data_IF_033862483488
#
_entry.id   IF_033862483488
#
_cell.length_a   1.000
_cell.length_b   1.000
_cell.length_c   1.000
_cell.angle_alpha   90.00
_cell.angle_beta   90.00
_cell.angle_gamma   90.00
#
_symmetry.space_group_name_H-M   'P 1'
#
loop_
_entity.id
_entity.type
_entity.pdbx_description
1 polymer ?
#
# COMPACT_ATOMS: atom_id res chain seq x y z
N UNK A 1 -10.73 -8.90 -35.60
CA UNK A 1 -11.28 -8.82 -34.57
C UNK A 1 -10.28 -9.16 -33.85
N UNK A 2 -9.49 -7.70 -32.77
CA UNK A 2 -8.57 -7.81 -31.82
C UNK A 2 -9.15 -7.93 -30.74
N UNK A 3 -9.19 -8.89 -29.58
CA UNK A 3 -9.98 -8.67 -28.29
C UNK A 3 -9.01 -7.35 -27.66
N UNK A 4 -9.96 -6.63 -27.28
CA UNK A 4 -9.55 -5.38 -26.79
C UNK A 4 -8.90 -5.75 -25.87
N UNK A 5 -7.38 -4.90 -25.52
CA UNK A 5 -6.83 -5.59 -24.47
C UNK A 5 -7.68 -4.67 -23.19
N UNK A 6 -7.59 -5.62 -22.51
CA UNK A 6 -8.77 -5.51 -21.00
C UNK A 6 -8.24 -4.32 -20.73
N UNK A 7 -9.08 -2.88 -20.50
CA UNK A 7 -9.14 -1.62 -20.12
C UNK A 7 -9.10 -2.14 -18.53
N UNK A 8 -7.97 -1.44 -18.01
CA UNK A 8 -8.24 -1.82 -16.12
C UNK A 8 -9.09 -1.24 -15.54
N UNK A 9 -9.93 -2.55 -15.56
CA UNK A 9 -11.21 -2.07 -14.26
C UNK A 9 -10.88 -2.40 -13.03
N UNK A 10 -10.13 -1.58 -12.60
CA UNK A 10 -9.87 -1.65 -10.82
C UNK A 10 -10.62 -2.15 -10.00
N UNK A 11 -11.92 -2.45 -10.19
CA UNK A 11 -13.38 -2.27 -9.22
C UNK A 11 -13.15 -3.68 -9.38
N UNK A 12 -13.89 -4.56 -10.59
CA UNK A 12 -13.83 -6.18 -10.74
C UNK A 12 -12.58 -6.83 -10.38
N UNK A 13 -11.46 -6.35 -10.13
CA UNK A 13 -10.40 -6.73 -9.02
C UNK A 13 -10.83 -7.05 -7.53
N UNK A 14 -10.62 -5.51 -7.34
CA UNK A 14 -11.01 -5.72 -5.68
C UNK A 14 -11.63 -6.58 -4.91
N UNK A 15 -13.19 -6.71 -5.44
CA UNK A 15 -13.88 -7.75 -4.90
C UNK A 15 -13.30 -9.41 -4.93
N UNK A 16 -13.10 -9.62 -6.19
CA UNK A 16 -12.25 -10.74 -6.45
C UNK A 16 -11.62 -11.17 -5.91
N UNK A 17 -10.57 -9.98 -5.79
CA UNK A 17 -9.47 -10.27 -5.22
C UNK A 17 -9.82 -10.12 -3.28
N UNK A 18 -10.43 -10.04 -2.96
CA UNK A 18 -10.57 -9.83 -1.52
C UNK A 18 -11.22 -11.37 -1.17
N UNK A 19 -12.26 -11.51 -1.82
CA UNK A 19 -13.11 -13.30 -1.56
C UNK A 19 -11.65 -13.99 -2.08
N UNK A 20 -11.04 -14.12 -3.06
CA UNK A 20 -9.42 -15.08 -3.37
C UNK A 20 -8.71 -15.37 -2.04
N UNK A 21 -8.43 -13.72 -1.52
CA UNK A 21 -7.66 -13.24 -0.34
C UNK A 21 -8.35 -13.86 0.94
N UNK A 22 -9.37 -13.83 1.20
CA UNK A 22 -10.40 -14.75 2.50
C UNK A 22 -10.25 -16.11 2.47
N UNK A 23 -10.54 -16.58 1.01
CA UNK A 23 -10.50 -18.09 0.65
C UNK A 23 -8.50 -18.51 1.19
N UNK A 24 -8.11 -17.92 0.72
CA UNK A 24 -6.62 -18.59 1.01
C UNK A 24 -5.86 -17.99 2.62
N UNK A 25 -6.33 -16.84 2.86
CA UNK A 25 -5.58 -16.80 4.26
C UNK A 25 -6.80 -16.43 6.05
N UNK A 26 -7.88 -16.71 5.43
CA UNK A 26 -9.03 -16.74 6.24
C UNK A 26 -9.75 -15.35 7.27
N UNK A 27 -9.26 -14.70 6.34
CA UNK A 27 -9.47 -12.98 6.67
C UNK A 27 -8.72 -12.13 5.18
N UNK A 28 -10.15 -11.13 5.24
CA UNK A 28 -10.24 -9.97 4.61
C UNK A 28 -8.60 -9.18 4.59
N UNK A 29 -8.35 -8.59 3.56
CA UNK A 29 -6.59 -8.01 3.31
C UNK A 29 -6.49 -6.87 3.89
N UNK A 30 -7.34 -6.00 3.99
CA UNK A 30 -7.88 -5.31 4.65
C UNK A 30 -7.02 -5.30 6.23
N UNK A 31 -7.11 -6.54 6.64
CA UNK A 31 -7.05 -7.12 8.20
C UNK A 31 -4.93 -7.10 8.39
N UNK A 32 -5.01 -7.69 6.86
CA UNK A 32 -3.34 -7.32 6.77
C UNK A 32 -2.46 -6.42 6.71
N UNK A 33 -3.12 -5.42 6.08
CA UNK A 33 -2.68 -4.20 5.85
C UNK A 33 -2.82 -3.73 6.97
N UNK A 34 -3.37 -3.43 8.04
CA UNK A 34 -4.07 -2.81 9.30
C UNK A 34 -2.44 -2.73 10.09
N UNK A 35 -1.69 -4.12 10.34
CA UNK A 35 -0.20 -4.13 11.09
C UNK A 35 0.72 -3.15 10.48
N UNK A 36 0.67 -3.08 8.93
CA UNK A 36 1.42 -2.20 8.14
C UNK A 36 1.18 -0.62 8.31
N UNK A 37 0.24 -0.59 8.33
CA UNK A 37 -0.17 0.81 7.98
C UNK A 37 -0.21 1.80 9.30
N UNK A 38 -0.19 0.97 10.49
CA UNK A 38 0.41 1.41 12.17
C UNK A 38 1.56 1.53 11.96
N UNK A 39 2.32 0.20 11.87
CA UNK A 39 4.11 0.64 11.86
C UNK A 39 4.54 1.93 10.86
N UNK A 40 3.97 2.07 9.86
CA UNK A 40 4.31 3.68 8.65
C UNK A 40 3.93 4.52 9.33
N UNK A 41 3.03 4.82 10.20
CA UNK A 41 2.46 5.98 11.41
C UNK A 41 3.27 6.36 12.36
N UNK A 42 3.35 4.84 12.87
CA UNK A 42 4.25 4.94 13.98
C UNK A 42 5.73 5.23 13.83
N UNK A 43 6.38 4.76 12.25
CA UNK A 43 7.48 4.96 11.81
C UNK A 43 7.55 6.54 11.56
N UNK A 44 6.63 7.28 11.11
CA UNK A 44 6.52 8.92 10.69
C UNK A 44 6.92 9.39 11.69
N UNK A 45 6.22 9.48 12.99
CA UNK A 45 5.74 10.00 14.32
C UNK A 45 7.18 10.20 15.13
N UNK A 46 8.41 8.91 14.63
CA UNK A 46 9.59 9.05 15.00
C UNK A 46 10.54 9.61 14.33
N UNK A 47 10.24 10.24 13.26
CA UNK A 47 11.07 10.49 12.05
C UNK A 47 10.70 12.16 11.70
N UNK A 48 9.48 12.68 12.05
CA UNK A 48 8.60 13.62 11.89
C UNK A 48 9.74 14.82 11.89
N UNK A 49 10.84 15.09 12.47
CA UNK A 49 12.16 15.90 11.85
C UNK A 49 13.38 15.55 11.20
N UNK A 50 13.18 14.89 10.67
CA UNK A 50 14.33 13.84 9.74
C UNK A 50 14.31 14.09 8.31
N UNK A 51 12.37 14.34 7.96
CA UNK A 51 12.38 14.72 6.79
C UNK A 51 12.14 15.71 5.96
N UNK A 52 12.48 15.60 4.59
CA UNK A 52 12.61 17.21 4.00
C UNK A 52 10.83 18.15 3.86
N UNK A 53 10.23 16.93 3.88
CA UNK A 53 8.74 18.16 3.60
C UNK A 53 8.47 17.93 5.36
N UNK A 54 8.01 19.37 5.80
CA UNK A 54 6.68 19.29 6.57
C UNK A 54 5.92 18.80 6.11
N UNK A 55 5.20 17.98 7.02
CA UNK A 55 3.65 17.16 6.74
C UNK A 55 2.47 17.91 7.85
N UNK A 56 1.14 18.67 7.11
CA UNK A 56 0.63 18.70 7.99
C UNK A 56 0.46 18.04 8.75
N UNK A 57 0.49 18.38 10.03
CA UNK A 57 -0.41 16.99 11.16
C UNK A 57 -1.96 17.06 10.97
N UNK A 58 -2.63 15.75 10.69
CA UNK A 58 -3.66 16.02 10.99
C UNK A 58 -3.72 15.54 12.66
N UNK A 59 -4.63 16.43 13.30
CA UNK A 59 -5.20 16.62 14.85
C UNK A 59 -4.76 15.08 15.79
N UNK A 60 -4.30 15.17 16.69
CA UNK A 60 -3.85 13.58 17.46
C UNK A 60 -4.98 12.75 17.58
N UNK A 61 -6.43 13.40 17.33
CA UNK A 61 -7.58 12.41 17.03
C UNK A 61 -7.92 11.95 15.75
N UNK A 62 -6.46 12.54 14.70
CA UNK A 62 -7.09 11.67 13.42
C UNK A 62 -6.67 10.58 12.55
N UNK A 63 -5.34 10.04 13.66
CA UNK A 63 -3.96 9.08 13.55
C UNK A 63 -4.79 7.75 13.40
N UNK A 64 -6.36 7.38 13.40
CA UNK A 64 -6.42 6.57 13.45
C UNK A 64 -7.21 6.44 12.08
N UNK A 65 -7.77 7.92 11.78
CA UNK A 65 -8.44 8.16 10.02
C UNK A 65 -7.05 7.80 9.42
N UNK A 66 -5.59 8.45 9.50
CA UNK A 66 -4.14 8.14 8.96
C UNK A 66 -3.81 6.76 8.58
N UNK A 67 -4.26 6.02 9.84
CA UNK A 67 -3.45 4.73 9.53
C UNK A 67 -4.96 4.05 8.29
N UNK A 68 -6.13 4.04 8.73
CA UNK A 68 -6.98 3.32 8.03
C UNK A 68 -6.55 3.64 6.35
N UNK A 69 -6.08 5.19 6.50
CA UNK A 69 -6.40 5.82 4.92
C UNK A 69 -4.49 4.70 4.38
N UNK A 70 -4.04 4.44 4.80
CA UNK A 70 -2.41 4.05 4.38
C UNK A 70 -2.79 2.29 4.39
N UNK A 71 -3.81 2.06 5.30
CA UNK A 71 -4.06 0.38 5.43
C UNK A 71 -5.14 0.60 3.77
N UNK A 72 -5.95 1.16 3.71
CA UNK A 72 -6.40 1.37 2.32
C UNK A 72 -5.21 1.55 1.15
N UNK A 73 -4.45 2.46 0.95
CA UNK A 73 -3.81 2.38 -0.25
C UNK A 73 -2.86 1.02 -0.31
N UNK A 74 -2.79 0.06 0.78
CA UNK A 74 -2.23 -1.19 1.09
C UNK A 74 -3.08 -1.71 0.08
N UNK A 75 -4.54 -2.09 0.76
CA UNK A 75 -5.54 -2.94 0.24
C UNK A 75 -5.39 -2.98 -1.32
N UNK A 76 -5.11 -1.92 -1.57
CA UNK A 76 -5.70 -1.48 -3.15
C UNK A 76 -4.69 -1.98 -4.06
N UNK A 77 -3.42 -2.05 -3.34
CA UNK A 77 -2.17 -2.35 -4.09
C UNK A 77 -1.99 -3.73 -4.48
N UNK A 78 -2.99 -4.71 -3.07
CA UNK A 78 -2.80 -5.89 -2.87
C UNK A 78 -3.63 -6.73 -4.22
N UNK A 79 -4.11 -6.04 -4.53
CA UNK A 79 -5.64 -6.49 -5.67
C UNK A 79 -4.30 -6.40 -7.04
N UNK A 80 -3.78 -5.51 -7.69
CA UNK A 80 -3.21 -5.76 -8.89
C UNK A 80 -1.39 -6.68 -8.37
N UNK A 81 -1.16 -6.75 -7.50
CA UNK A 81 -0.61 -7.33 -7.06
C UNK A 81 -0.76 -8.85 -6.97
N UNK A 82 -1.54 -8.78 -7.04
CA UNK A 82 -1.75 -10.59 -6.05
C UNK A 82 -2.16 -11.12 -7.64
N UNK A 83 -2.99 -10.29 -8.59
CA UNK A 83 -2.83 -10.88 -10.17
C UNK A 83 -1.73 -11.39 -10.75
N UNK A 84 -0.67 -10.21 -10.25
CA UNK A 84 0.78 -10.39 -10.85
C UNK A 84 1.50 -11.59 -9.97
N UNK A 85 1.16 -11.99 -9.04
CA UNK A 85 1.95 -13.42 -7.84
C UNK A 85 2.64 -12.34 -7.27
N UNK A 86 2.36 -11.32 -6.92
CA UNK A 86 3.60 -10.92 -5.64
C UNK A 86 3.05 -10.64 -4.68
N UNK A 87 3.35 -10.84 -3.52
CA UNK A 87 2.92 -10.88 -2.10
C UNK A 87 3.11 -9.22 -1.31
N UNK A 88 2.64 -9.28 -0.46
CA UNK A 88 2.36 -7.84 0.53
C UNK A 88 3.80 -7.01 0.85
N UNK A 89 4.59 -8.19 1.13
CA UNK A 89 6.51 -7.68 1.25
C UNK A 89 6.96 -6.93 -0.50
N UNK A 90 6.15 -7.19 -1.24
CA UNK A 90 7.11 -6.99 -2.47
C UNK A 90 6.09 -5.74 -2.93
N UNK A 91 5.06 -4.81 -2.12
CA UNK A 91 4.46 -3.90 -2.72
C UNK A 91 5.32 -2.53 -3.36
N UNK A 92 5.30 -2.28 -4.06
CA UNK A 92 5.93 -0.90 -4.16
C UNK A 92 5.71 0.26 -3.46
N UNK A 93 6.57 1.37 -2.70
CA UNK A 93 5.68 2.18 -2.13
C UNK A 93 5.51 3.45 -2.95
N UNK A 94 6.04 3.97 -3.96
CA UNK A 94 5.73 4.56 -5.56
C UNK A 94 4.24 4.15 -5.69
N UNK A 95 3.70 2.64 -6.08
CA UNK A 95 2.65 2.23 -5.82
C UNK A 95 1.77 2.64 -4.71
N UNK A 96 1.81 2.61 -3.94
CA UNK A 96 1.28 2.95 -2.49
C UNK A 96 0.78 4.27 -2.70
N UNK A 97 2.03 5.33 -2.97
CA UNK A 97 1.46 6.90 -2.64
C UNK A 97 0.64 7.03 -3.98
N UNK A 98 1.29 6.60 -5.05
CA UNK A 98 0.09 6.62 -6.18
C UNK A 98 -1.35 6.08 -5.90
N UNK A 99 -1.16 5.39 -4.99
CA UNK A 99 -3.36 4.54 -4.44
C UNK A 99 -3.52 6.38 -3.88
N UNK A 100 -3.18 6.71 -2.24
CA UNK A 100 -3.21 7.55 -2.02
C UNK A 100 -3.49 8.91 -2.79
N UNK A 101 -3.10 9.35 -3.93
CA UNK A 101 -3.12 10.34 -4.52
C UNK A 101 -4.48 10.53 -5.14
N UNK A 102 -4.80 8.95 -6.13
CA UNK A 102 -6.34 8.17 -6.54
C UNK A 102 -7.10 8.59 -5.67
N UNK A 103 -7.02 7.61 -4.45
CA UNK A 103 -8.41 8.37 -4.01
C UNK A 103 -8.91 9.60 -3.01
N UNK A 104 -7.44 10.13 -2.92
CA UNK A 104 -7.49 11.33 -2.19
C UNK A 104 -8.01 12.60 -2.92
N UNK A 105 -7.10 12.61 -4.36
CA UNK A 105 -7.60 13.76 -4.85
C UNK A 105 -8.73 14.07 -5.92
N UNK A 106 -9.59 13.05 -5.76
CA UNK A 106 -10.53 13.00 -6.87
C UNK A 106 -10.12 12.84 -8.24
N UNK A 107 -8.44 12.58 -8.52
CA UNK A 107 -7.91 12.27 -9.69
C UNK A 107 -8.74 11.36 -10.22
N UNK A 108 -9.70 10.48 -10.22
CA UNK A 108 -10.84 10.97 -11.52
C UNK A 108 -9.73 11.71 -12.33
N UNK A 109 -9.73 11.14 -13.78
CA UNK A 109 -9.36 11.82 -14.76
C UNK A 109 -10.60 12.86 -14.85
N UNK A 110 -11.22 13.74 -16.02
CA UNK A 110 -12.50 13.96 -16.50
C UNK A 110 -13.64 12.24 -16.73
N UNK A 111 -14.07 12.58 -15.50
CA UNK A 111 -15.02 11.08 -15.18
C UNK A 111 -15.46 11.13 -17.02
N UNK A 112 -14.85 9.80 -17.44
CA UNK A 112 -15.96 9.33 -18.48
C UNK A 112 -16.98 9.46 -18.48
N UNK A 113 -18.15 10.01 -18.77
CA UNK A 113 -19.67 10.27 -18.87
C UNK A 113 -19.85 8.64 -18.69
N UNK A 114 -19.21 7.75 -19.82
CA UNK A 114 -19.81 6.30 -20.08
C UNK A 114 -18.97 5.46 -18.91
N UNK A 115 -17.98 5.57 -17.83
CA UNK A 115 -17.25 5.09 -17.18
C UNK A 115 -16.62 5.92 -15.98
N UNK A 116 -18.12 6.12 -15.07
CA UNK A 116 -17.76 7.05 -14.13
C UNK A 116 -16.84 6.13 -13.09
N UNK A 117 -15.77 6.46 -12.76
CA UNK A 117 -14.56 6.36 -11.25
C UNK A 117 -15.46 5.88 -10.05
N UNK A 118 -15.33 4.70 -9.87
CA UNK A 118 -15.99 3.78 -8.15
C UNK A 118 -15.88 4.84 -6.92
N UNK A 119 -16.99 4.72 -6.28
CA UNK A 119 -17.31 5.76 -5.16
C UNK A 119 -16.91 4.58 -4.18
N UNK A 120 -16.54 5.30 -3.25
CA UNK A 120 -16.20 3.74 -2.25
C UNK A 120 -17.68 3.51 -1.55
N UNK A 121 -17.67 1.91 -1.42
CA UNK A 121 -19.17 1.33 -0.73
C UNK A 121 -19.32 0.57 -2.52
N UNK A 122 -19.21 1.26 -3.63
CA UNK A 122 -19.56 0.75 -5.19
C UNK A 122 -19.25 -0.96 -5.07
N UNK A 123 -19.65 -1.65 -6.09
CA UNK A 123 -19.43 -3.17 -5.87
C UNK A 123 -17.68 -3.12 -6.79
N UNK A 124 -17.54 -2.25 -7.25
CA UNK A 124 -16.04 -1.81 -7.80
C UNK A 124 -15.39 -1.63 -6.72
N UNK A 125 -15.43 -0.75 -5.65
CA UNK A 125 -15.05 -0.63 -4.51
C UNK A 125 -15.58 -0.74 -2.86
N UNK A 126 -15.49 -1.92 -2.90
CA UNK A 126 -16.50 -2.56 -1.86
C UNK A 126 -15.75 -1.63 -0.20
N UNK A 127 -16.44 -1.91 0.70
CA UNK A 127 -16.10 -1.56 1.96
C UNK A 127 -15.37 -2.95 2.40
N UNK A 128 -14.28 -2.69 3.05
CA UNK A 128 -13.62 -3.96 3.87
C UNK A 128 -14.56 -4.88 5.09
N UNK A 129 -14.05 -5.70 4.88
CA UNK A 129 -15.06 -6.99 6.21
C UNK A 129 -13.87 -7.15 7.69
N UNK A 130 -14.42 -7.14 8.32
CA UNK A 130 -13.25 -7.89 9.59
C UNK A 130 -13.29 -6.60 10.72
N UNK A 131 -12.11 -6.83 11.27
CA UNK A 131 -12.31 -6.37 12.56
C UNK A 131 -12.06 -4.26 12.58
N UNK A 132 -11.33 -4.04 11.71
CA UNK A 132 -10.97 -2.74 11.27
C UNK A 132 -11.94 -1.78 10.42
N UNK A 133 -13.47 -2.64 10.05
CA UNK A 133 -14.26 -1.95 8.87
C UNK A 133 -14.80 -0.75 9.65
N UNK A 134 -15.02 -0.13 10.41
CA UNK A 134 -15.66 0.70 11.16
C UNK A 134 -14.61 1.96 10.40
N UNK A 135 -13.58 1.73 10.70
CA UNK A 135 -12.43 3.10 10.49
C UNK A 135 -12.00 2.94 8.89
N UNK A 136 -12.35 2.05 7.85
CA UNK A 136 -12.79 2.14 6.84
C UNK A 136 -13.71 2.99 6.54
N UNK A 137 -14.94 2.80 7.34
CA UNK A 137 -16.53 3.77 7.65
C UNK A 137 -16.05 5.01 7.19
N UNK A 138 -15.19 5.02 8.67
CA UNK A 138 -15.09 6.43 9.48
C UNK A 138 -14.21 7.24 8.49
N UNK A 139 -12.96 6.69 7.74
CA UNK A 139 -12.23 7.47 6.80
C UNK A 139 -13.16 7.98 5.51
N UNK A 140 -14.01 6.97 4.81
CA UNK A 140 -14.46 7.38 3.94
C UNK A 140 -16.15 8.36 3.98
N UNK A 141 -16.22 8.47 5.46
CA UNK A 141 -17.09 9.46 5.79
C UNK A 141 -16.34 10.89 5.78
N UNK A 142 -15.45 10.89 5.93
CA UNK A 142 -14.41 12.37 6.00
C UNK A 142 -13.96 12.30 4.26
N UNK A 143 -14.13 11.71 3.06
CA UNK A 143 -13.53 11.61 1.98
C UNK A 143 -14.01 12.93 1.43
N UNK A 144 -15.33 13.62 1.56
CA UNK A 144 -15.37 14.85 0.56
C UNK A 144 -14.39 16.15 0.70
N UNK A 145 -13.43 15.70 0.02
CA UNK A 145 -12.46 16.90 -0.88
C UNK A 145 -11.18 16.62 0.26
N UNK A 146 -9.86 17.44 -0.39
CA UNK A 146 -8.59 17.39 0.06
C UNK A 146 -8.68 17.50 1.49
N UNK A 147 -8.74 16.97 2.51
CA UNK A 147 -8.58 16.77 3.81
C UNK A 147 -6.89 16.43 4.66
N UNK A 148 -7.02 17.11 5.54
CA UNK A 148 -6.13 16.69 6.93
C UNK A 148 -5.04 15.36 6.33
N UNK A 149 -6.02 14.71 6.91
CA UNK A 149 -6.07 13.25 6.80
C UNK A 149 -5.57 12.64 5.20
N UNK A 150 -6.32 13.03 4.06
CA UNK A 150 -5.88 12.76 3.04
C UNK A 150 -4.24 12.86 2.72
N UNK A 151 -4.25 14.50 2.92
CA UNK A 151 -2.49 14.87 2.95
C UNK A 151 -1.61 14.48 4.01
N UNK A 152 -1.78 14.22 5.17
CA UNK A 152 -0.71 13.25 5.91
C UNK A 152 -0.45 11.83 5.54
N UNK A 153 -1.76 10.90 4.60
CA UNK A 153 -1.20 9.62 4.43
C UNK A 153 -0.39 9.72 2.76
N UNK A 154 -0.13 10.60 2.08
CA UNK A 154 0.08 10.82 0.98
C UNK A 154 1.72 11.03 1.76
N UNK A 155 2.07 12.65 2.13
CA UNK A 155 3.19 12.53 2.87
C UNK A 155 3.76 11.30 3.52
N UNK A 156 3.27 10.74 4.03
CA UNK A 156 3.81 9.89 4.69
C UNK A 156 4.37 9.09 3.88
N UNK A 157 3.51 8.45 3.00
CA UNK A 157 3.93 7.28 1.96
C UNK A 157 5.43 7.70 1.18
N UNK A 158 5.34 9.31 0.45
CA UNK A 158 6.18 9.95 0.11
C UNK A 158 7.66 9.53 0.80
N UNK A 159 7.22 9.91 2.30
CA UNK A 159 8.51 10.02 3.11
C UNK A 159 8.97 8.51 3.19
N UNK A 160 8.33 7.50 3.59
CA UNK A 160 8.78 6.32 3.71
C UNK A 160 9.39 6.16 2.29
N UNK A 161 8.91 6.27 1.30
CA UNK A 161 9.46 5.92 -0.34
C UNK A 161 10.78 6.36 -0.49
N UNK A 162 10.47 7.85 -0.10
CA UNK A 162 11.92 8.45 -0.26
C UNK A 162 13.44 7.59 0.84
N UNK A 163 13.06 7.61 2.37
CA UNK A 163 13.57 6.72 3.32
C UNK A 163 14.03 5.81 2.69
N UNK A 164 12.97 4.73 1.92
CA UNK A 164 13.41 3.64 1.14
C UNK A 164 14.67 3.84 0.21
N UNK A 165 14.61 5.23 -0.76
CA UNK A 165 15.26 4.96 -1.80
C UNK A 165 16.80 5.23 -1.06
N UNK A 166 17.11 5.76 -0.01
CA UNK A 166 18.59 5.80 0.96
C UNK A 166 19.05 4.03 0.81
N UNK A 167 17.91 3.54 0.23
CA UNK A 167 18.40 1.71 1.04
C UNK A 167 19.08 1.42 2.27
N UNK A 168 18.92 2.08 3.50
CA UNK A 168 19.86 2.22 4.29
C UNK A 168 19.66 0.67 5.37
N UNK A 169 18.73 -0.62 4.70
CA UNK A 169 19.26 -1.71 4.82
C UNK A 169 19.19 -2.35 3.82
N UNK A 170 19.68 -2.27 2.39
CA UNK A 170 19.88 -3.13 1.74
C UNK A 170 21.63 -2.99 1.24
N UNK A 171 22.45 -3.66 1.01
CA UNK A 171 23.22 -3.71 1.08
C UNK A 171 23.65 -3.20 -0.80
N UNK A 172 25.04 -2.39 -1.07
CA UNK A 172 25.18 -1.73 -2.15
C UNK A 172 25.26 -2.50 -3.24
N UNK A 173 24.38 -2.01 -4.38
CA UNK A 173 24.43 -2.70 -5.60
C UNK A 173 23.15 -3.73 -5.75
N UNK A 174 22.90 -4.34 -4.46
CA UNK A 174 21.45 -5.13 -4.87
C UNK A 174 20.19 -4.62 -6.07
N UNK A 175 19.78 -2.92 -5.48
CA UNK A 175 18.69 -2.72 -6.82
C UNK A 175 19.38 -2.28 -7.63
N UNK A 176 20.59 -2.48 -8.08
CA UNK A 176 21.11 -2.55 -9.73
C UNK A 176 21.09 -3.90 -10.16
N UNK A 177 21.54 -4.82 -9.46
CA UNK A 177 21.05 -5.74 -9.73
C UNK A 177 19.04 -6.12 -9.96
N UNK A 178 18.53 -6.23 -9.57
CA UNK A 178 17.42 -6.05 -9.73
C UNK A 178 16.85 -5.43 -10.57
N UNK A 179 16.99 -4.31 -10.97
CA UNK A 179 17.13 -3.22 -12.05
C UNK A 179 17.72 -4.04 -13.34
N UNK A 180 18.54 -4.15 -13.68
CA UNK A 180 19.41 -5.00 -14.32
C UNK A 180 18.49 -6.71 -14.66
N UNK A 181 18.01 -7.24 -13.95
CA UNK A 181 17.81 -8.77 -14.07
C UNK A 181 16.12 -8.91 -14.35
N UNK A 182 15.31 -7.99 -13.35
CA UNK A 182 13.79 -7.98 -14.02
C UNK A 182 13.04 -6.66 -14.20
N UNK A 183 13.83 -5.30 -14.25
CA UNK A 183 13.11 -4.18 -14.70
C UNK A 183 12.65 -3.37 -13.59
N UNK A 184 12.70 -3.65 -12.56
CA UNK A 184 12.14 -3.07 -11.13
C UNK A 184 13.18 -2.73 -10.13
N UNK A 185 12.82 -1.24 -10.08
CA UNK A 185 14.05 -0.46 -9.46
C UNK A 185 12.81 -0.06 -8.07
N UNK A 186 11.69 -0.07 -8.22
CA UNK A 186 10.66 0.58 -6.95
C UNK A 186 11.07 -0.17 -5.68
N UNK A 187 11.50 0.44 -4.72
CA UNK A 187 11.49 0.17 -3.59
C UNK A 187 9.99 -0.74 -2.48
N UNK A 188 10.51 -1.96 -2.07
CA UNK A 188 8.86 -2.62 -1.66
C UNK A 188 8.86 -2.17 -0.37
N UNK A 189 7.88 -3.06 0.34
CA UNK A 189 7.28 -2.90 1.78
C UNK A 189 8.40 -3.51 2.52
N UNK A 190 8.89 -5.15 1.86
CA UNK A 190 9.55 -5.82 2.48
C UNK A 190 11.33 -5.40 3.00
N UNK A 191 11.76 -4.08 2.09
CA UNK A 191 12.75 -3.45 2.02
C UNK A 191 13.09 -2.14 3.75
N UNK A 192 11.29 -1.91 3.79
CA UNK A 192 11.66 -0.70 4.29
C UNK A 192 11.21 -1.66 6.34
N UNK A 193 10.61 -3.04 5.67
CA UNK A 193 10.10 -3.99 7.30
C UNK A 193 10.72 -3.64 8.45
N UNK A 194 12.24 -3.78 8.16
CA UNK A 194 13.21 -3.53 9.31
C UNK A 194 13.31 -1.70 10.19
N UNK A 195 13.07 -1.06 9.16
CA UNK A 195 13.03 0.54 9.69
C UNK A 195 11.35 0.42 10.76
N UNK A 196 10.46 -0.42 9.96
CA UNK A 196 8.93 -0.12 10.75
C UNK A 196 8.89 -1.12 11.83
N UNK A 197 9.56 -1.85 12.07
CA UNK A 197 9.62 -2.95 13.20
C UNK A 197 9.51 -3.87 13.10
N UNK A 198 8.42 -4.16 12.04
CA UNK A 198 8.31 -5.32 10.86
C UNK A 198 9.11 -6.92 11.27
N UNK A 199 10.24 -6.65 11.62
CA UNK A 199 11.19 -7.32 11.74
C UNK A 199 11.41 -7.48 13.40
N UNK A 200 11.65 -9.21 13.85
CA UNK A 200 11.91 -10.26 12.74
C UNK A 200 10.83 -10.63 12.28
N UNK A 201 9.21 -10.31 12.59
CA UNK A 201 8.26 -10.94 11.91
C UNK A 201 8.23 -11.79 10.69
N UNK A 202 7.87 -12.75 10.47
CA UNK A 202 8.12 -13.17 8.75
C UNK A 202 7.44 -12.37 7.78
N UNK A 203 8.18 -11.61 7.00
CA UNK A 203 7.44 -11.04 6.11
C UNK A 203 6.98 -11.60 4.54
N UNK A 204 6.31 -11.90 3.84
CA UNK A 204 5.62 -12.56 2.94
C UNK A 204 5.92 -12.35 1.34
N UNK A 205 7.18 -13.04 0.62
CA UNK A 205 7.50 -12.03 -0.76
C UNK A 205 7.28 -13.17 -1.92
N UNK A 206 7.34 -12.81 -3.16
CA UNK A 206 7.35 -13.87 -4.29
C UNK A 206 8.40 -14.06 -4.43
N UNK A 207 9.74 -13.78 -3.89
CA UNK A 207 10.92 -14.41 -4.08
C UNK A 207 11.97 -13.99 -3.26
N UNK A 208 12.33 -14.93 -1.97
CA UNK A 208 13.52 -14.43 -1.25
C UNK A 208 15.20 -13.77 -1.72
N UNK A 209 15.02 -14.36 -3.42
CA UNK A 209 16.75 -13.77 -3.79
C UNK A 209 16.74 -12.44 -4.11
N UNK A 210 15.33 -11.74 -4.00
CA UNK A 210 15.61 -10.54 -3.94
C UNK A 210 15.26 -9.59 -2.90
N UNK A 211 15.55 -10.32 -2.05
CA UNK A 211 15.87 -9.51 -0.70
C UNK A 211 16.75 -10.13 -0.06
N UNK A 212 17.69 -10.70 -0.71
CA UNK A 212 18.62 -10.97 -0.02
C UNK A 212 20.00 -10.08 0.32
N UNK A 213 20.12 -10.24 1.78
CA UNK A 213 21.17 -9.41 2.36
C UNK A 213 20.35 -7.95 3.03
N UNK A 214 19.01 -8.06 3.06
CA UNK A 214 17.83 -7.14 3.53
C UNK A 214 18.28 -7.20 4.93
N UNK A 215 19.33 -6.28 6.17
CA UNK A 215 19.37 -6.91 7.38
C UNK A 215 18.37 -6.74 8.14
N UNK A 216 18.06 -8.05 9.13
CA UNK A 216 16.77 -8.28 10.50
C UNK A 216 15.61 -8.64 9.36
N UNK A 217 15.44 -9.06 8.18
CA UNK A 217 14.12 -9.55 7.13
C UNK A 217 14.39 -10.99 7.72
N UNK A 218 12.97 -11.75 8.34
CA UNK A 218 12.65 -12.81 7.81
C UNK A 218 11.92 -12.89 6.76
N UNK A 219 12.06 -13.39 5.94
CA UNK A 219 11.21 -13.72 4.39
C UNK A 219 10.79 -15.16 4.88
N UNK A 220 9.45 -15.44 4.26
CA UNK A 220 8.52 -16.36 3.63
C UNK A 220 8.60 -16.72 2.11
N UNK A 221 9.24 -17.22 1.03
CA UNK A 221 8.66 -17.47 0.05
C UNK A 221 6.77 -18.97 0.69
N UNK A 222 5.59 -18.05 0.53
CA UNK A 222 4.23 -19.03 0.29
C UNK A 222 4.23 -19.22 -0.93
N UNK A 223 3.93 -20.74 -0.50
CA UNK A 223 3.58 -21.06 -2.25
C UNK A 223 2.51 -20.47 -2.26
N UNK A 224 2.02 -20.41 -3.50
CA UNK A 224 0.41 -20.06 -4.26
C UNK A 224 -0.55 -21.25 -3.84
#
# INVERSE_FOLDING_TARGET
>A
MREGAGMWDPGRRLEEHAAVYETAHGRHPYTDAWPWAEAIVSWRARHAGRTWRPVPEAGEGDRELVVAGVAECIRLEMAPAHAMGRRLGDLGLDHLQHNAVLWVAGLRGPADPEFPDPEPGDPQWPAPTGPYAQQWHALMATVPGYTPVAKSVIEILAALAQYGCERPHVPAGVGARRLREHGVDSVSLAEVAPSLGMSPAPVAVGSSRWYEGVTGLRVLETAV
#
